data_IF_923352993274
#
_entry.id   IF_923352993274
#
_cell.length_a   1.000
_cell.length_b   1.000
_cell.length_c   1.000
_cell.angle_alpha   90.00
_cell.angle_beta   90.00
_cell.angle_gamma   90.00
#
_symmetry.space_group_name_H-M   'P 1'
#
loop_
_entity.id
_entity.type
_entity.pdbx_description
1 polymer ?
#
# COMPACT_ATOMS: atom_id res chain seq x y z
N UNK A 1 12.55 11.09 -6.09
CA UNK A 1 11.07 11.36 -6.38
C UNK A 1 9.87 10.76 -6.62
N UNK A 2 9.06 10.25 -5.88
CA UNK A 2 8.12 9.38 -6.25
C UNK A 2 7.43 9.31 -7.75
N UNK A 3 7.25 10.84 -7.74
CA UNK A 3 6.83 11.53 -9.39
C UNK A 3 7.83 11.10 -10.22
N UNK A 4 9.00 10.58 -9.90
CA UNK A 4 9.84 10.77 -11.56
C UNK A 4 9.85 8.77 -11.65
N UNK A 5 9.13 8.18 -10.65
CA UNK A 5 9.49 6.57 -10.96
C UNK A 5 7.97 6.39 -11.60
N UNK A 6 7.24 6.82 -11.58
CA UNK A 6 5.91 7.07 -12.48
C UNK A 6 6.08 7.64 -14.12
N UNK A 7 7.02 8.56 -13.97
CA UNK A 7 7.16 9.33 -15.67
C UNK A 7 8.20 8.53 -16.53
N UNK A 8 9.44 7.89 -15.43
CA UNK A 8 10.07 7.14 -16.35
C UNK A 8 9.32 5.76 -16.83
N UNK A 9 8.59 4.91 -16.15
CA UNK A 9 7.78 3.77 -16.79
C UNK A 9 6.98 4.41 -18.17
N UNK A 10 6.51 5.66 -18.25
CA UNK A 10 5.80 5.80 -19.57
C UNK A 10 6.69 6.13 -20.63
N UNK A 11 7.95 6.60 -20.38
CA UNK A 11 8.79 6.67 -21.61
C UNK A 11 9.92 5.50 -22.46
N UNK A 12 9.45 4.58 -21.57
CA UNK A 12 10.12 3.21 -22.22
C UNK A 12 9.48 2.35 -23.23
N UNK A 13 8.03 3.33 -24.06
CA UNK A 13 7.15 2.19 -24.96
C UNK A 13 7.26 3.40 -26.44
N UNK A 14 8.17 3.83 -26.36
CA UNK A 14 8.18 4.46 -27.48
C UNK A 14 9.10 3.92 -28.64
N UNK A 15 8.80 2.84 -28.98
CA UNK A 15 9.60 2.31 -30.07
C UNK A 15 9.13 0.45 -30.23
N UNK A 16 8.12 0.36 -31.05
CA UNK A 16 7.33 -0.66 -31.68
C UNK A 16 6.38 -0.01 -32.29
N UNK A 17 6.50 0.41 -33.52
CA UNK A 17 5.30 0.15 -34.58
C UNK A 17 5.09 -1.75 -34.99
N UNK A 18 3.58 -1.39 -35.11
CA UNK A 18 3.31 -2.54 -35.73
C UNK A 18 2.92 -3.97 -34.54
N UNK A 19 1.65 -3.24 -33.95
CA UNK A 19 0.53 -4.54 -34.04
C UNK A 19 -1.10 -3.99 -33.65
N UNK A 20 -1.86 -3.36 -34.50
CA UNK A 20 -2.83 -3.18 -33.49
C UNK A 20 -4.08 -4.07 -33.26
N UNK A 21 -3.80 -5.12 -32.59
CA UNK A 21 -4.60 -5.70 -32.05
C UNK A 21 -4.71 -6.72 -30.51
N UNK A 22 -4.00 -5.79 -29.42
CA UNK A 22 -3.75 -6.26 -27.66
C UNK A 22 -4.37 -4.80 -27.24
N UNK A 23 -5.23 -4.32 -27.58
CA UNK A 23 -5.91 -3.26 -26.66
C UNK A 23 -7.37 -3.16 -27.08
N UNK A 24 -7.75 -4.61 -27.23
CA UNK A 24 -9.31 -4.58 -26.51
C UNK A 24 -8.74 -4.36 -25.34
N UNK A 25 -9.28 -4.08 -24.02
CA UNK A 25 -9.30 -3.51 -22.91
C UNK A 25 -10.90 -4.12 -22.42
N UNK A 26 -10.42 -4.73 -21.65
CA UNK A 26 -11.69 -5.81 -21.13
C UNK A 26 -13.25 -4.37 -21.01
N UNK A 27 -13.68 -4.47 -22.35
CA UNK A 27 -15.07 -4.26 -21.29
C UNK A 27 -15.62 -4.94 -20.66
N UNK A 28 -15.36 -4.81 -19.46
CA UNK A 28 -15.97 -5.48 -17.96
C UNK A 28 -17.19 -5.80 -18.32
N UNK A 29 -18.10 -6.29 -18.16
CA UNK A 29 -19.38 -6.75 -18.45
C UNK A 29 -19.44 -6.62 -16.59
N UNK A 30 -20.85 -5.43 -16.76
CA UNK A 30 -21.05 -4.56 -15.01
C UNK A 30 -21.54 -6.17 -13.96
N UNK A 31 -21.55 -7.29 -14.22
CA UNK A 31 -21.95 -8.36 -13.78
C UNK A 31 -20.91 -9.54 -13.53
N UNK A 32 -19.61 -8.92 -14.31
CA UNK A 32 -18.31 -9.84 -13.68
C UNK A 32 -17.93 -9.48 -12.44
N UNK A 33 -17.77 -8.44 -11.85
CA UNK A 33 -17.83 -8.28 -10.87
C UNK A 33 -18.07 -9.13 -9.04
N UNK A 34 -18.97 -10.01 -9.85
CA UNK A 34 -19.36 -11.12 -8.81
C UNK A 34 -18.74 -12.21 -8.74
N UNK A 35 -17.71 -12.49 -9.38
CA UNK A 35 -16.72 -13.58 -9.48
C UNK A 35 -15.94 -13.38 -9.02
N UNK A 36 -15.12 -14.23 -8.32
CA UNK A 36 -13.68 -14.12 -7.73
C UNK A 36 -12.67 -14.46 -8.91
N UNK A 37 -12.18 -13.69 -9.23
CA UNK A 37 -11.31 -13.91 -10.24
C UNK A 37 -10.61 -15.63 -10.16
N UNK A 38 -10.99 -16.08 -11.65
CA UNK A 38 -10.56 -17.86 -11.10
C UNK A 38 -8.92 -17.91 -10.93
N UNK A 39 -8.57 -18.39 -9.91
CA UNK A 39 -7.04 -18.25 -10.19
C UNK A 39 -6.30 -18.66 -11.53
N UNK A 40 -5.54 -17.94 -11.43
CA UNK A 40 -4.44 -17.87 -12.67
C UNK A 40 -3.51 -19.67 -12.69
N UNK A 41 -3.86 -19.85 -14.17
CA UNK A 41 -3.46 -21.13 -14.03
C UNK A 41 -2.35 -21.01 -13.63
N UNK A 42 -1.57 -21.58 -12.96
CA UNK A 42 0.05 -21.52 -12.12
C UNK A 42 -0.34 -21.11 -10.90
N UNK A 43 -0.77 -20.40 -10.57
CA UNK A 43 -0.70 -20.46 -9.04
C UNK A 43 -0.76 -21.79 -8.35
N UNK A 44 -0.07 -21.87 -7.28
CA UNK A 44 -0.06 -23.37 -6.18
C UNK A 44 -1.35 -23.11 -5.51
N UNK A 45 -1.68 -24.82 -5.43
CA UNK A 45 -3.08 -24.52 -4.55
C UNK A 45 -2.81 -23.94 -3.06
N UNK A 46 -4.15 -23.40 -2.52
CA UNK A 46 -4.21 -23.42 -1.60
C UNK A 46 -3.84 -23.48 -0.14
N UNK A 47 -2.74 -23.30 0.70
CA UNK A 47 -2.20 -24.66 1.75
C UNK A 47 -3.85 -25.26 2.28
N UNK A 48 -3.32 -26.43 2.57
CA UNK A 48 -4.60 -27.17 3.06
C UNK A 48 -4.86 -27.12 4.50
N UNK A 49 -4.22 -26.37 5.29
CA UNK A 49 -4.56 -25.76 6.55
C UNK A 49 -5.63 -24.47 6.56
N UNK A 50 -5.66 -23.96 5.20
CA UNK A 50 -6.46 -23.33 4.78
C UNK A 50 -8.08 -23.88 4.91
N UNK A 51 -8.49 -24.99 4.78
CA UNK A 51 -9.39 -25.46 4.47
C UNK A 51 -10.13 -25.02 3.05
N UNK A 52 -11.30 -25.60 2.61
CA UNK A 52 -11.53 -24.72 1.87
C UNK A 52 -12.45 -23.34 1.79
N UNK A 53 -12.66 -22.52 0.85
CA UNK A 53 -13.22 -21.58 1.28
C UNK A 53 -15.21 -21.26 1.38
N UNK A 54 -15.27 -20.66 2.16
CA UNK A 54 -16.58 -20.56 3.08
C UNK A 54 -17.76 -20.78 1.87
N UNK A 55 -18.60 -20.96 1.25
CA UNK A 55 -19.79 -20.77 0.36
C UNK A 55 -20.64 -19.64 1.23
N UNK A 56 -20.56 -18.60 0.35
CA UNK A 56 -21.55 -17.83 1.21
C UNK A 56 -22.88 -17.84 -0.27
N UNK A 57 -24.27 -17.82 0.59
CA UNK A 57 -25.06 -18.26 -0.34
C UNK A 57 -25.61 -16.84 -1.00
N UNK A 58 -26.27 -16.41 -2.01
CA UNK A 58 -26.06 -15.44 -2.31
C UNK A 58 -27.40 -14.67 -1.82
N UNK A 59 -28.22 -15.36 -1.22
CA UNK A 59 -29.31 -14.19 -0.46
C UNK A 59 -28.72 -13.66 0.90
N UNK A 60 -27.89 -14.37 1.40
CA UNK A 60 -26.74 -13.88 2.31
C UNK A 60 -25.78 -12.23 1.84
N UNK A 61 -26.15 -12.26 0.78
CA UNK A 61 -25.38 -11.05 0.01
C UNK A 61 -26.49 -9.74 0.59
N UNK A 62 -26.47 -8.90 1.19
CA UNK A 62 -27.51 -7.71 1.14
C UNK A 62 -26.89 -6.41 -0.07
N UNK A 63 -25.64 -5.82 0.06
CA UNK A 63 -25.59 -5.12 -1.20
C UNK A 63 -24.00 -5.55 -1.04
N UNK A 64 -23.27 -4.82 -2.42
CA UNK A 64 -22.24 -5.05 -3.69
C UNK A 64 -21.79 -3.56 -3.91
N UNK A 65 -20.93 -3.45 -3.42
CA UNK A 65 -20.14 -2.35 -3.58
C UNK A 65 -19.06 -2.43 -4.59
N UNK A 66 -18.54 -1.56 -5.58
CA UNK A 66 -17.19 -2.01 -6.69
C UNK A 66 -16.52 -0.50 -6.17
N UNK A 67 -15.35 -0.81 -6.49
CA UNK A 67 -14.28 0.42 -6.31
C UNK A 67 -12.81 0.21 -7.02
N UNK A 68 -12.38 0.44 -7.68
CA UNK A 68 -11.01 0.32 -8.33
C UNK A 68 -9.85 -0.60 -7.53
N UNK A 69 -10.01 -0.04 -6.17
CA UNK A 69 -9.18 -0.75 -4.95
C UNK A 69 -10.04 -0.89 -3.64
N UNK A 70 -9.88 -2.46 -3.18
CA UNK A 70 -10.50 -2.69 -2.32
C UNK A 70 -9.25 -3.36 -1.33
N UNK A 71 -9.40 -2.45 -0.27
CA UNK A 71 -8.30 -2.10 1.22
C UNK A 71 -9.08 -3.19 2.21
N UNK A 72 -8.37 -4.07 2.94
CA UNK A 72 -8.81 -4.61 4.10
C UNK A 72 -8.09 -5.08 5.14
N UNK A 73 -9.12 -3.75 5.91
CA UNK A 73 -8.27 -3.10 7.40
C UNK A 73 -8.05 -1.65 7.13
N UNK A 74 -8.79 -1.30 8.54
CA UNK A 74 -8.33 0.20 8.51
C UNK A 74 -7.50 0.45 9.44
N UNK A 75 -6.27 -0.32 9.28
CA UNK A 75 -4.75 0.68 10.45
C UNK A 75 -4.09 1.12 9.32
N UNK A 76 -3.26 1.66 10.05
CA UNK A 76 -2.32 2.65 9.28
C UNK A 76 -1.69 2.02 7.72
N UNK A 77 -1.35 1.42 7.57
CA UNK A 77 -0.87 0.58 6.47
C UNK A 77 -2.19 0.91 5.43
N UNK A 78 -3.15 0.37 6.08
CA UNK A 78 -4.25 0.39 4.98
C UNK A 78 -4.74 1.91 4.41
N UNK A 79 -4.98 2.54 5.20
CA UNK A 79 -5.20 4.17 5.47
C UNK A 79 -4.47 4.88 4.71
N UNK A 80 -2.97 4.93 4.87
CA UNK A 80 -2.32 5.12 3.94
C UNK A 80 -2.24 4.61 2.54
N UNK A 81 -2.52 3.72 2.27
CA UNK A 81 -2.51 3.06 0.76
C UNK A 81 -3.72 3.68 0.21
N UNK A 82 -5.07 3.52 1.09
CA UNK A 82 -6.51 4.32 0.46
C UNK A 82 -5.58 5.42 0.20
N UNK A 83 -5.44 6.48 1.01
CA UNK A 83 -4.88 8.12 0.26
C UNK A 83 -4.22 7.88 -0.50
N UNK A 84 -2.95 7.09 -0.66
CA UNK A 84 -2.08 7.28 -1.91
C UNK A 84 -2.87 7.21 -2.78
N UNK A 85 -3.74 6.16 -3.17
CA UNK A 85 -4.82 5.02 -4.14
C UNK A 85 -5.65 6.51 -4.90
N UNK A 86 -6.29 6.94 -3.52
CA UNK A 86 -7.32 8.50 -3.56
C UNK A 86 -6.15 9.71 -4.08
N UNK A 87 -5.12 10.16 -3.90
CA UNK A 87 -4.53 10.94 -4.29
C UNK A 87 -4.26 10.58 -5.99
N UNK A 88 -3.91 9.05 -6.24
CA UNK A 88 -4.08 9.22 -7.91
C UNK A 88 -4.94 8.97 -8.63
N UNK A 89 -6.03 9.17 -7.75
CA UNK A 89 -7.51 9.02 -8.93
C UNK A 89 -8.20 7.85 -8.69
N UNK A 90 -8.21 7.34 -7.85
CA UNK A 90 -8.65 5.88 -7.48
C UNK A 90 -10.09 5.93 -6.84
N UNK A 91 -10.70 5.14 -7.11
CA UNK A 91 -11.68 4.78 -6.08
C UNK A 91 -11.07 3.83 -4.88
N UNK A 92 -11.47 4.05 -3.88
CA UNK A 92 -10.91 3.05 -3.13
C UNK A 92 -12.40 2.73 -1.94
N UNK A 93 -12.63 1.61 -1.51
CA UNK A 93 -13.27 0.97 -0.46
C UNK A 93 -12.33 0.33 0.70
N UNK A 94 -12.34 1.00 1.78
CA UNK A 94 -12.11 0.07 3.14
C UNK A 94 -12.80 -0.56 3.68
N UNK A 95 -12.38 -1.84 3.92
CA UNK A 95 -13.42 -2.64 4.83
C UNK A 95 -12.61 -2.49 5.89
N UNK A 96 -13.58 -2.62 7.40
CA UNK A 96 -12.81 -2.62 8.79
C UNK A 96 -13.27 -4.20 8.99
N UNK A 97 -13.41 -4.84 10.04
CA UNK A 97 -13.68 -5.26 10.76
C UNK A 97 -14.32 -5.25 12.29
N UNK A 98 -13.77 -3.79 13.24
CA UNK A 98 -13.91 -3.60 13.79
C UNK A 98 -14.99 -2.36 13.66
N UNK A 99 -15.58 -1.68 14.58
CA UNK A 99 -16.82 -0.51 14.64
C UNK A 99 -15.66 0.81 14.30
N UNK A 100 -15.11 0.62 14.24
CA UNK A 100 -14.03 2.02 13.71
C UNK A 100 -12.70 1.61 13.51
N UNK A 101 -12.01 2.40 12.83
CA UNK A 101 -10.26 2.36 12.12
C UNK A 101 -9.23 2.07 14.07
N UNK A 102 -8.66 1.50 13.59
CA UNK A 102 -7.89 1.21 14.57
C UNK A 102 -6.35 1.06 14.50
N UNK A 103 -5.42 2.02 15.22
CA UNK A 103 -4.22 2.39 14.64
C UNK A 103 -3.41 1.63 16.16
N UNK A 104 -2.31 0.38 16.21
CA UNK A 104 -1.86 -0.17 17.39
C UNK A 104 -0.62 0.71 16.96
N UNK A 105 0.07 1.24 18.60
CA UNK A 105 0.67 2.24 18.79
C UNK A 105 0.75 3.60 18.02
N UNK A 106 0.89 4.45 19.12
CA UNK A 106 1.40 5.78 18.39
C UNK A 106 2.75 6.34 18.23
N UNK A 107 3.75 5.70 18.25
CA UNK A 107 5.06 5.25 17.89
C UNK A 107 5.66 5.57 16.33
N UNK A 108 6.13 6.50 15.81
CA UNK A 108 6.74 6.66 14.83
C UNK A 108 8.09 6.74 15.01
N UNK A 109 9.26 5.88 14.46
CA UNK A 109 10.38 6.66 14.33
C UNK A 109 10.76 6.84 12.91
N UNK A 110 11.19 7.77 12.88
CA UNK A 110 11.44 8.34 11.34
C UNK A 110 12.79 9.10 11.40
N UNK A 111 13.69 9.47 10.46
CA UNK A 111 14.69 9.89 10.14
C UNK A 111 14.41 10.77 8.95
N UNK A 112 15.25 12.15 9.29
CA UNK A 112 14.75 13.55 8.65
C UNK A 112 13.76 13.94 7.79
N UNK A 113 12.83 13.82 9.30
CA UNK A 113 10.99 14.78 8.78
C UNK A 113 11.39 16.25 9.26
N UNK A 114 10.08 16.61 8.72
CA UNK A 114 10.05 18.42 8.77
C UNK A 114 10.83 19.18 10.20
N UNK A 115 10.06 18.56 11.16
CA UNK A 115 10.19 18.59 12.86
C UNK A 115 11.91 18.41 13.06
N UNK A 116 12.33 17.24 13.07
CA UNK A 116 13.67 17.31 13.48
C UNK A 116 15.19 18.53 12.40
N UNK A 117 14.15 18.32 10.66
CA UNK A 117 15.26 19.21 10.20
C UNK A 117 15.40 20.52 10.87
N UNK A 118 13.67 21.62 11.09
CA UNK A 118 13.37 22.78 11.96
C UNK A 118 14.30 23.12 13.28
N UNK A 119 14.49 21.94 14.09
CA UNK A 119 14.98 21.58 15.53
C UNK A 119 16.33 21.31 15.17
N UNK A 120 17.01 21.48 14.02
CA UNK A 120 18.82 20.88 13.85
C UNK A 120 18.57 19.41 14.44
N UNK A 121 18.12 18.47 14.47
CA UNK A 121 17.93 17.01 14.80
C UNK A 121 18.56 16.41 13.41
N UNK A 122 19.96 15.52 13.69
CA UNK A 122 20.25 15.01 12.61
C UNK A 122 20.39 13.39 12.87
N UNK A 123 20.26 12.55 12.35
CA UNK A 123 20.35 11.32 12.93
C UNK A 123 21.87 10.35 11.65
N UNK A 124 22.61 10.17 12.04
CA UNK A 124 23.89 8.97 11.33
C UNK A 124 22.60 7.64 10.92
N UNK A 125 21.91 7.45 9.42
CA UNK A 125 21.58 6.48 8.90
C UNK A 125 21.90 5.23 9.23
N UNK A 126 23.19 4.86 9.07
CA UNK A 126 23.73 4.17 9.74
C UNK A 126 24.03 3.37 10.76
N UNK A 127 24.66 4.30 11.60
CA UNK A 127 24.25 3.78 12.72
C UNK A 127 23.03 3.62 13.25
N UNK A 128 21.87 3.59 12.94
CA UNK A 128 20.56 3.05 13.07
C UNK A 128 20.24 2.25 12.46
N UNK A 129 20.59 2.28 11.68
CA UNK A 129 20.29 0.47 10.19
C UNK A 129 21.01 -0.29 11.64
N UNK A 130 22.23 -0.45 11.46
CA UNK A 130 23.32 -1.35 12.31
C UNK A 130 22.61 -1.22 13.80
N UNK A 131 21.88 -0.48 14.32
CA UNK A 131 21.12 -0.42 15.68
C UNK A 131 20.02 -1.37 15.65
N UNK A 132 19.08 -1.17 14.57
CA UNK A 132 18.36 -2.15 14.38
C UNK A 132 18.08 -3.75 13.45
N UNK A 133 19.30 -3.47 12.85
CA UNK A 133 19.71 -5.13 12.77
C UNK A 133 20.53 -5.78 13.72
N UNK A 134 21.19 -4.83 14.89
CA UNK A 134 21.51 -5.81 16.47
C UNK A 134 20.25 -6.35 16.81
N UNK A 135 19.05 -5.37 17.12
CA UNK A 135 17.99 -5.67 17.88
C UNK A 135 17.46 -6.80 17.26
N UNK A 136 17.36 -6.87 16.07
CA UNK A 136 16.46 -8.01 15.45
C UNK A 136 17.80 -9.52 15.34
N UNK A 137 18.38 -9.57 15.83
CA UNK A 137 19.86 -10.47 15.97
C UNK A 137 19.90 -10.56 14.72
N UNK A 138 20.26 -9.77 13.56
CA UNK A 138 20.71 -9.97 12.31
C UNK A 138 19.58 -10.90 11.39
N UNK A 139 18.27 -11.36 11.81
CA UNK A 139 17.40 -11.84 11.09
C UNK A 139 16.67 -11.04 10.07
N UNK A 140 16.65 -9.25 10.07
CA UNK A 140 15.84 -8.80 9.30
C UNK A 140 16.35 -8.26 7.67
N UNK A 141 15.81 -8.62 7.24
CA UNK A 141 16.57 -7.41 5.57
C UNK A 141 16.79 -6.18 6.10
N UNK A 142 18.10 -6.30 5.57
CA UNK A 142 18.77 -4.58 6.03
C UNK A 142 18.15 -3.90 5.01
N UNK A 143 17.78 -4.36 3.72
CA UNK A 143 16.85 -3.82 2.54
C UNK A 143 15.73 -2.96 3.06
N UNK A 144 15.29 -3.27 4.27
CA UNK A 144 13.57 -2.53 4.53
C UNK A 144 14.40 -1.47 5.21
N UNK A 145 15.49 -1.32 6.20
CA UNK A 145 15.87 -0.59 7.01
C UNK A 145 16.36 0.13 6.46
N UNK A 146 16.94 0.23 5.19
CA UNK A 146 17.93 1.12 4.43
C UNK A 146 16.91 1.82 3.37
N UNK A 147 15.77 1.39 2.81
CA UNK A 147 14.76 1.84 2.61
C UNK A 147 14.24 3.03 4.08
N UNK A 148 13.46 2.41 4.86
CA UNK A 148 12.97 3.03 5.95
C UNK A 148 13.93 4.16 6.33
N UNK A 149 15.47 4.29 6.83
CA UNK A 149 16.14 5.55 6.61
C UNK A 149 16.45 6.75 5.58
N UNK A 150 15.79 5.84 4.39
CA UNK A 150 16.02 7.14 3.21
C UNK A 150 14.81 7.79 3.32
N UNK A 151 13.67 7.22 3.26
CA UNK A 151 12.08 7.54 3.31
C UNK A 151 11.24 8.12 4.31
N UNK A 152 11.59 7.41 5.49
CA UNK A 152 10.49 7.67 6.63
C UNK A 152 10.38 8.95 6.96
N UNK A 153 11.11 10.06 6.85
CA UNK A 153 11.13 11.57 7.31
C UNK A 153 9.93 11.97 6.51
N UNK A 154 10.32 12.06 4.76
CA UNK A 154 9.40 12.13 3.78
C UNK A 154 8.23 11.58 4.15
N UNK A 155 8.06 10.33 3.86
CA UNK A 155 6.66 9.48 4.07
C UNK A 155 6.31 9.87 5.39
N UNK A 156 6.39 10.41 6.86
CA UNK A 156 5.78 10.69 7.60
C UNK A 156 5.53 12.42 7.44
N UNK A 157 6.05 13.55 6.31
CA UNK A 157 6.19 14.68 6.36
C UNK A 157 4.29 14.78 5.26
N UNK A 158 4.50 13.91 4.27
CA UNK A 158 3.39 13.76 4.20
C UNK A 158 2.10 13.00 4.34
N UNK A 159 2.09 12.27 5.48
CA UNK A 159 1.62 11.62 6.39
C UNK A 159 0.61 13.21 7.33
N UNK A 160 1.64 13.94 7.62
CA UNK A 160 1.52 15.37 8.62
C UNK A 160 0.58 16.25 7.62
N UNK A 161 0.80 16.28 6.56
CA UNK A 161 -0.07 17.59 5.20
C UNK A 161 -1.32 16.70 5.66
N UNK A 162 -1.85 16.03 5.85
CA UNK A 162 -3.11 16.01 6.14
C UNK A 162 -4.16 16.20 7.30
N UNK A 163 -3.00 16.26 8.10
CA UNK A 163 -3.33 16.81 9.43
C UNK A 163 -3.99 18.46 9.96
N UNK A 164 -5.08 18.69 9.81
CA UNK A 164 -5.03 20.16 10.74
C UNK A 164 -4.30 20.65 11.35
N UNK A 165 -3.31 21.62 11.33
CA UNK A 165 -2.70 22.27 12.45
C UNK A 165 -2.45 21.12 13.59
N UNK A 166 -1.42 20.13 13.51
CA UNK A 166 -0.98 19.58 14.81
C UNK A 166 0.01 20.69 15.32
N UNK A 167 -0.96 21.39 16.39
CA UNK A 167 0.17 21.93 17.58
C UNK A 167 1.15 20.67 18.47
N UNK A 168 2.54 20.94 18.09
CA UNK A 168 3.02 20.18 18.80
C UNK A 168 3.77 21.15 19.97
#
# INVERSE_FOLDING_TARGET
SRRNFLKGSALALGGLVAAPTLLTGCAANPNDHLIPPKPSAGSPPPPAWLGAAPEIPAEKISDTYSADIVIVGAGLAGLTAARAASEHGASVLVMERASTWQCRSGQFGTIGNRYQRELGISFDKNAAILENMKQMGYRADQRMWNYWAEHSGEDFDWMLDLAPAVHV
#
